data_IF_956944261636
#
_entry.id   IF_956944261636
#
_cell.length_a   1.000
_cell.length_b   1.000
_cell.length_c   1.000
_cell.angle_alpha   90.00
_cell.angle_beta   90.00
_cell.angle_gamma   90.00
#
_symmetry.space_group_name_H-M   'P 1'
#
loop_
_entity.id
_entity.type
_entity.pdbx_description
1 polymer ?
#
# COMPACT_ATOMS: atom_id res chain seq x y z
N UNK A 1 2.52 18.27 10.83
CA UNK A 1 1.30 16.86 10.45
C UNK A 1 2.12 15.80 10.86
N UNK A 2 1.46 15.16 12.43
CA UNK A 2 1.48 13.73 12.80
C UNK A 2 1.05 12.71 11.17
N UNK A 3 2.45 12.43 11.35
CA UNK A 3 1.70 11.13 10.19
C UNK A 3 1.10 9.81 11.07
N UNK A 4 -0.53 9.61 10.43
CA UNK A 4 -1.12 8.75 10.40
C UNK A 4 -0.84 7.16 9.79
N UNK A 5 0.19 7.28 9.51
CA UNK A 5 0.37 5.64 8.95
C UNK A 5 2.10 5.72 9.02
N UNK A 6 1.96 4.18 9.22
CA UNK A 6 3.70 3.50 8.64
C UNK A 6 3.72 3.02 7.84
N UNK A 7 4.75 2.58 7.25
CA UNK A 7 5.01 1.79 5.90
C UNK A 7 5.74 1.05 6.26
N UNK A 8 5.41 -0.64 6.12
CA UNK A 8 5.97 -1.40 6.46
C UNK A 8 6.85 -2.09 5.09
N UNK A 9 6.07 -2.39 4.28
CA UNK A 9 6.21 -3.14 2.92
C UNK A 9 5.33 -1.85 1.98
N UNK A 10 6.69 -1.53 0.35
CA UNK A 10 6.03 -0.58 -0.59
C UNK A 10 6.16 -1.53 -1.87
N UNK A 11 5.10 -1.42 -2.47
CA UNK A 11 5.15 -1.84 -3.99
C UNK A 11 4.63 -0.49 -5.17
N UNK A 12 6.15 -0.13 -5.92
CA UNK A 12 6.06 0.90 -6.66
C UNK A 12 5.55 0.48 -7.72
N UNK A 13 4.30 0.70 -8.44
CA UNK A 13 4.07 0.82 -9.46
C UNK A 13 4.07 2.05 -10.46
N UNK A 14 4.38 2.09 -11.74
CA UNK A 14 4.74 2.76 -12.85
C UNK A 14 3.40 3.34 -13.20
N UNK A 15 3.01 5.17 -13.32
CA UNK A 15 1.65 5.15 -14.42
C UNK A 15 1.56 5.33 -15.83
N UNK A 16 0.80 4.85 -16.17
CA UNK A 16 0.63 4.81 -17.37
C UNK A 16 0.40 5.93 -18.30
N UNK A 17 -0.38 7.02 -17.59
CA UNK A 17 -0.73 8.55 -18.17
C UNK A 17 0.08 9.40 -17.93
N UNK A 18 1.71 8.94 -17.99
CA UNK A 18 2.39 9.87 -18.36
C UNK A 18 3.47 9.22 -18.90
N UNK A 19 4.63 9.20 -20.06
CA UNK A 19 5.56 8.77 -20.32
C UNK A 19 6.92 8.70 -20.10
N UNK A 20 7.07 9.97 -19.12
CA UNK A 20 8.10 10.42 -18.64
C UNK A 20 8.72 9.76 -17.47
N UNK A 21 8.42 8.31 -16.69
CA UNK A 21 8.30 7.51 -15.87
C UNK A 21 8.21 8.47 -14.44
N UNK A 22 7.86 9.52 -14.24
CA UNK A 22 8.26 10.47 -13.29
C UNK A 22 7.09 10.39 -12.52
N UNK A 23 5.94 9.20 -12.93
CA UNK A 23 4.52 9.78 -11.91
C UNK A 23 4.59 7.97 -11.75
N UNK A 24 4.31 7.70 -10.49
CA UNK A 24 4.36 6.04 -9.43
C UNK A 24 3.18 6.41 -8.83
N UNK A 25 2.74 5.26 -8.45
CA UNK A 25 1.71 4.86 -7.80
C UNK A 25 2.53 3.96 -6.49
N UNK A 26 2.12 4.22 -5.53
CA UNK A 26 3.10 3.47 -4.02
C UNK A 26 1.72 2.77 -3.30
N UNK A 27 1.99 1.51 -3.77
CA UNK A 27 0.83 0.06 -2.90
C UNK A 27 1.41 -0.09 -1.83
N UNK A 28 1.17 0.63 -0.04
CA UNK A 28 1.69 0.51 0.83
C UNK A 28 0.62 -0.51 1.63
N UNK A 29 2.30 -1.50 2.32
CA UNK A 29 1.04 -1.85 3.73
C UNK A 29 1.86 -1.50 4.94
N UNK A 30 1.17 -1.62 5.96
CA UNK A 30 1.45 -1.04 7.51
C UNK A 30 0.16 -0.97 8.19
N UNK A 31 0.63 0.28 8.88
CA UNK A 31 0.12 0.47 10.37
C UNK A 31 -0.83 1.92 10.03
N UNK A 32 -2.12 2.27 10.29
CA UNK A 32 -2.69 3.56 9.97
C UNK A 32 -3.36 3.64 11.35
N UNK A 33 -3.19 5.01 12.00
CA UNK A 33 -4.25 5.34 12.91
C UNK A 33 -4.78 6.62 12.48
N UNK A 34 -6.11 6.23 12.22
CA UNK A 34 -6.90 7.70 11.70
C UNK A 34 -7.35 8.61 12.85
N UNK A 35 -7.15 7.87 14.01
CA UNK A 35 -7.83 8.86 15.18
C UNK A 35 -6.92 9.07 15.38
N UNK A 36 -5.62 9.26 15.40
CA UNK A 36 -4.36 9.56 16.20
C UNK A 36 -4.61 9.32 17.56
N UNK A 37 -4.81 8.22 18.13
CA UNK A 37 -4.40 7.96 19.35
C UNK A 37 -4.07 7.11 19.90
N UNK A 38 -3.36 6.77 20.87
CA UNK A 38 -2.57 5.54 21.17
C UNK A 38 -2.94 4.52 21.20
N UNK A 39 -2.66 3.37 20.79
CA UNK A 39 -3.48 1.91 20.40
C UNK A 39 -4.39 1.54 19.27
N UNK A 40 -4.66 2.79 18.63
CA UNK A 40 -6.03 2.88 17.67
C UNK A 40 -5.41 2.34 16.39
N UNK A 41 -3.77 2.09 16.27
CA UNK A 41 -3.04 1.41 14.80
C UNK A 41 -4.37 0.58 14.23
N UNK A 42 -4.26 0.23 13.16
CA UNK A 42 -4.95 -0.83 12.22
C UNK A 42 -3.97 -1.10 10.90
N UNK A 43 -3.50 -2.70 10.50
CA UNK A 43 -3.23 -3.01 10.16
C UNK A 43 -3.44 -2.42 8.55
N UNK A 44 -3.37 -1.88 7.25
CA UNK A 44 -3.96 -1.44 6.09
C UNK A 44 -3.58 -1.46 4.71
N UNK A 45 -3.64 -1.61 3.68
CA UNK A 45 -3.26 -1.56 2.48
C UNK A 45 -3.80 0.00 2.05
N UNK A 46 -3.03 0.90 1.65
CA UNK A 46 -2.89 2.27 0.66
C UNK A 46 -2.12 2.63 -0.36
N UNK A 47 -2.39 3.50 -1.21
CA UNK A 47 -2.49 3.58 -1.91
C UNK A 47 -2.03 5.21 -2.14
N UNK A 48 -0.73 5.65 -2.11
CA UNK A 48 -0.20 6.99 -2.76
C UNK A 48 0.59 7.44 -4.13
N UNK A 49 0.59 8.44 -4.14
CA UNK A 49 1.06 8.94 -5.63
C UNK A 49 2.68 9.68 -5.75
N UNK A 50 3.21 9.39 -6.69
CA UNK A 50 4.62 10.48 -6.07
C UNK A 50 4.96 11.01 -7.68
N UNK A 51 4.92 12.26 -7.84
CA UNK A 51 5.66 13.03 -8.68
C UNK A 51 6.89 13.48 -8.69
N UNK A 52 7.73 13.12 -9.74
CA UNK A 52 9.59 13.56 -9.05
C UNK A 52 9.85 12.62 -8.04
N UNK A 53 9.48 11.63 -8.16
CA UNK A 53 10.13 10.84 -6.73
C UNK A 53 9.49 11.27 -5.35
N UNK A 54 8.77 12.69 -5.24
CA UNK A 54 7.84 13.57 -3.84
C UNK A 54 6.41 12.88 -3.71
N UNK A 55 6.34 11.72 -3.16
CA UNK A 55 5.13 11.28 -2.56
C UNK A 55 4.43 12.89 -1.96
N UNK A 56 2.99 12.01 -2.81
CA UNK A 56 2.22 13.42 -2.68
C UNK A 56 1.33 12.43 -1.61
N UNK A 57 0.52 13.51 -0.36
CA UNK A 57 -0.14 12.82 0.81
C UNK A 57 -1.75 13.53 1.08
N UNK A 58 -1.60 14.45 -0.04
CA UNK A 58 -2.82 15.53 -0.30
C UNK A 58 -3.84 15.22 -1.15
N UNK A 59 -3.53 14.72 -2.27
CA UNK A 59 -4.46 14.38 -3.40
C UNK A 59 -4.48 12.89 -3.30
N UNK A 60 -5.55 12.42 -3.59
CA UNK A 60 -5.92 10.87 -3.72
C UNK A 60 -5.12 10.72 -5.05
N UNK A 61 -4.83 8.82 -4.73
CA UNK A 61 -4.07 8.21 -5.85
C UNK A 61 -5.31 8.40 -6.96
N UNK A 62 -5.60 8.71 -7.87
CA UNK A 62 -6.03 8.63 -9.17
C UNK A 62 -5.72 7.60 -10.35
N UNK A 63 -6.35 6.40 -10.01
CA UNK A 63 -6.24 5.20 -10.73
C UNK A 63 -6.90 5.67 -12.52
N UNK A 64 -6.34 5.48 -13.68
CA UNK A 64 -6.69 5.63 -14.88
C UNK A 64 -7.28 4.29 -15.25
N UNK A 65 -8.49 4.20 -15.92
CA UNK A 65 -8.71 3.27 -16.31
C UNK A 65 -9.43 2.60 -18.11
N UNK A 66 -8.78 4.27 -18.77
CA UNK A 66 -9.12 3.78 -19.95
C UNK A 66 -7.43 4.31 -20.71
N UNK A 67 -6.82 2.85 -21.14
CA UNK A 67 -5.42 2.73 -21.68
C UNK A 67 -5.82 2.09 -22.74
N UNK A 68 -5.06 2.09 -23.75
CA UNK A 68 -4.83 1.06 -24.96
C UNK A 68 -4.28 -0.38 -24.54
N UNK A 69 -3.56 0.08 -23.63
CA UNK A 69 -2.64 -1.22 -22.90
C UNK A 69 -3.24 -1.24 -21.74
N UNK A 70 -2.05 -2.10 -20.91
CA UNK A 70 -2.75 -2.64 -19.13
C UNK A 70 -3.17 -1.53 -18.42
N UNK A 71 -4.14 -0.94 -17.61
CA UNK A 71 -4.62 -0.33 -17.07
C UNK A 71 -4.36 0.48 -15.99
N UNK A 72 -3.98 0.90 -15.21
CA UNK A 72 -3.31 1.86 -13.95
C UNK A 72 -4.34 0.95 -12.96
N UNK A 73 -5.01 1.01 -12.77
CA UNK A 73 -6.11 -0.05 -12.40
C UNK A 73 -6.18 -1.15 -11.79
N UNK A 74 -5.47 -1.89 -12.89
CA UNK A 74 -5.06 -3.78 -12.70
C UNK A 74 -4.15 -3.69 -12.20
N UNK A 75 -2.99 -2.84 -12.67
CA UNK A 75 -1.79 -2.97 -12.07
C UNK A 75 -1.78 -2.93 -10.35
N UNK A 76 -2.33 -2.04 -10.20
CA UNK A 76 -2.17 -1.47 -8.94
C UNK A 76 -3.43 -2.56 -8.07
N UNK A 77 -4.11 -2.82 -8.66
CA UNK A 77 -4.89 -4.30 -7.90
C UNK A 77 -4.12 -5.14 -7.50
N UNK A 78 -3.39 -5.39 -8.54
CA UNK A 78 -2.48 -7.08 -8.44
C UNK A 78 -0.88 -6.54 -7.45
N UNK A 79 -0.98 -5.65 -7.16
CA UNK A 79 -0.30 -4.77 -5.81
C UNK A 79 -0.47 -5.32 -4.70
N UNK A 80 -1.93 -4.46 -4.73
CA UNK A 80 -2.68 -4.68 -3.31
C UNK A 80 -3.26 -6.37 -3.02
N UNK A 81 -3.26 -7.25 -4.26
CA UNK A 81 -3.66 -8.89 -3.91
C UNK A 81 -2.06 -9.08 -3.28
N UNK A 82 -1.12 -8.89 -3.68
CA UNK A 82 0.01 -9.31 -3.45
C UNK A 82 0.64 -9.38 -2.33
N UNK A 83 0.40 -8.07 -1.39
CA UNK A 83 0.72 -7.56 -0.36
C UNK A 83 -0.59 -8.19 0.66
N UNK A 84 -1.85 -8.07 0.40
CA UNK A 84 -2.98 -8.77 1.15
C UNK A 84 -2.42 -10.25 1.56
N UNK A 85 -2.41 -10.89 0.05
CA UNK A 85 -2.13 -12.21 0.36
C UNK A 85 -0.53 -12.54 1.10
N UNK A 86 0.69 -11.66 0.72
CA UNK A 86 1.39 -12.03 1.87
C UNK A 86 1.03 -12.17 3.06
N UNK A 87 0.61 -10.71 3.67
CA UNK A 87 0.49 -10.97 4.88
C UNK A 87 -0.91 -11.43 5.80
N UNK A 88 -1.64 -11.85 5.14
CA UNK A 88 -2.25 -12.84 4.80
C UNK A 88 -1.66 -14.23 5.71
N UNK A 89 -1.00 -14.54 4.95
CA UNK A 89 -0.34 -15.65 4.99
C UNK A 89 1.00 -15.70 6.15
N UNK A 90 1.40 -14.50 6.38
CA UNK A 90 2.41 -14.14 8.05
C UNK A 90 1.47 -14.12 9.05
N UNK A 91 0.21 -13.57 8.72
CA UNK A 91 -0.29 -13.57 9.84
C UNK A 91 -0.74 -14.91 10.60
N UNK A 92 -0.98 -15.87 10.09
CA UNK A 92 -1.50 -17.12 10.20
C UNK A 92 0.01 -17.79 11.16
N UNK A 93 0.94 -17.36 10.07
CA UNK A 93 2.26 -18.40 10.99
C UNK A 93 2.73 -17.56 12.46
N UNK A 94 2.38 -16.26 12.21
CA UNK A 94 2.41 -15.53 13.62
C UNK A 94 1.71 -16.02 14.97
N UNK A 95 0.64 -16.63 14.16
CA UNK A 95 -0.77 -16.86 15.64
C UNK A 95 -0.09 -18.35 15.76
N UNK A 96 0.58 -19.53 14.46
CA UNK A 96 0.80 -20.63 15.06
C UNK A 96 2.04 -20.67 15.72
N UNK A 97 2.89 -19.48 15.58
CA UNK A 97 4.21 -19.88 15.99
C UNK A 97 3.70 -19.42 17.82
N UNK A 98 2.95 -18.35 18.25
CA UNK A 98 2.28 -17.91 19.76
C UNK A 98 1.75 -19.03 20.08
N UNK A 99 1.14 -19.75 19.67
CA UNK A 99 0.18 -20.93 19.90
C UNK A 99 1.26 -21.66 20.52
N UNK A 100 2.00 -22.32 19.52
CA UNK A 100 3.34 -23.31 20.13
C UNK A 100 3.93 -22.84 20.93
N UNK A 101 4.20 -21.82 21.26
CA UNK A 101 5.15 -21.04 22.77
C UNK A 101 4.45 -20.90 23.76
N UNK A 102 3.17 -21.39 23.79
CA UNK A 102 2.45 -21.10 24.85
C UNK A 102 2.25 -22.72 25.41
N UNK A 103 2.62 -24.17 24.78
CA UNK A 103 2.67 -25.04 25.43
C UNK A 103 3.84 -25.65 25.37
#
# INVERSE_FOLDING_TARGET
>A
MTKVHEIKEEVIVPANHRQDETVHYHVCYGTVNWEKTEGAERKAIYVLMSYHGVKNYRVPAHLTLDSEGEKDFDKVMEAMRYLREKYKVLDKYEVHQLEKAVH
#
